data_IF_812353693161
#
_entry.id   IF_812353693161
#
_cell.length_a   1.000
_cell.length_b   1.000
_cell.length_c   1.000
_cell.angle_alpha   90.00
_cell.angle_beta   90.00
_cell.angle_gamma   90.00
#
_symmetry.space_group_name_H-M   'P 1'
#
loop_
_entity.id
_entity.type
_entity.pdbx_description
1 polymer ?
#
# COMPACT_ATOMS: atom_id res chain seq x y z
N UNK A 1 29.52 -0.32 -0.63
CA UNK A 1 28.00 0.52 -1.63
C UNK A 1 26.72 -0.11 -1.49
N UNK A 2 27.10 -1.21 -0.76
CA UNK A 2 25.51 -2.19 -0.39
C UNK A 2 25.24 -1.94 1.00
N UNK A 3 26.01 -1.44 2.09
CA UNK A 3 26.25 -1.24 3.39
C UNK A 3 24.99 -0.22 3.51
N UNK A 4 24.83 0.85 2.55
CA UNK A 4 23.85 2.03 2.76
C UNK A 4 22.87 1.82 2.48
N UNK A 5 22.11 1.05 1.39
CA UNK A 5 20.89 0.20 1.26
C UNK A 5 20.28 -0.59 2.24
N UNK A 6 21.29 -1.39 2.85
CA UNK A 6 20.97 -2.82 4.08
C UNK A 6 20.24 -2.33 5.06
N UNK A 7 20.62 -0.42 5.32
CA UNK A 7 20.61 -0.11 6.58
C UNK A 7 19.19 1.09 6.01
N UNK A 8 19.05 0.98 5.27
CA UNK A 8 17.96 2.35 4.97
C UNK A 8 16.03 1.47 4.76
N UNK A 9 15.11 1.74 5.15
CA UNK A 9 14.18 1.52 4.83
C UNK A 9 12.94 2.45 4.85
N UNK A 10 12.14 2.87 3.94
CA UNK A 10 10.73 3.42 4.14
C UNK A 10 9.57 2.82 3.76
N UNK A 11 8.47 2.85 4.73
CA UNK A 11 7.19 2.29 4.59
C UNK A 11 6.09 3.59 4.14
N UNK A 12 5.77 3.38 2.83
CA UNK A 12 4.91 4.56 2.10
C UNK A 12 3.47 3.60 2.23
N UNK A 13 2.56 4.40 3.61
CA UNK A 13 1.30 3.77 3.46
C UNK A 13 0.55 4.37 3.24
N UNK A 14 -0.21 3.75 1.68
CA UNK A 14 -1.40 4.58 1.22
C UNK A 14 -3.12 3.89 1.49
N UNK A 15 -3.42 4.89 1.66
CA UNK A 15 -5.16 4.24 2.33
C UNK A 15 -6.01 5.10 1.67
N UNK A 16 -6.85 4.35 0.81
CA UNK A 16 -8.36 4.97 0.30
C UNK A 16 -9.45 5.53 1.54
N UNK A 17 -9.58 6.57 1.41
CA UNK A 17 -10.77 7.48 2.33
C UNK A 17 -12.14 8.06 2.06
N UNK A 18 -11.72 7.01 0.34
CA UNK A 18 -13.30 7.62 -0.28
C UNK A 18 -14.28 7.43 0.97
N UNK A 19 -15.54 7.75 0.64
CA UNK A 19 -16.57 7.17 1.51
C UNK A 19 -17.43 6.09 2.08
N UNK A 20 -17.07 4.99 0.86
CA UNK A 20 -17.16 3.25 1.32
C UNK A 20 -15.82 2.55 1.60
N UNK A 21 -15.31 3.43 2.26
CA UNK A 21 -13.99 3.13 3.06
C UNK A 21 -14.44 3.85 5.02
N UNK A 22 -15.73 2.46 5.34
CA UNK A 22 -16.41 2.94 7.04
C UNK A 22 -14.49 2.30 8.00
N UNK A 23 -15.03 2.68 8.93
CA UNK A 23 -14.53 2.48 10.36
C UNK A 23 -13.67 0.86 10.46
N UNK A 24 -14.59 -0.04 10.00
CA UNK A 24 -14.30 -1.17 10.59
C UNK A 24 -13.02 -1.57 9.20
N UNK A 25 -13.14 -0.80 8.22
CA UNK A 25 -12.04 -1.12 6.91
C UNK A 25 -10.94 -0.37 7.55
N UNK A 26 -10.99 0.37 7.78
CA UNK A 26 -10.04 1.49 8.15
C UNK A 26 -9.24 1.15 9.39
N UNK A 27 -9.95 -0.01 10.05
CA UNK A 27 -9.08 -0.33 11.45
C UNK A 27 -8.78 -1.46 10.94
N UNK A 28 -9.04 -2.30 10.02
CA UNK A 28 -8.22 -3.61 9.66
C UNK A 28 -7.06 -2.91 8.82
N UNK A 29 -7.14 -1.84 7.92
CA UNK A 29 -6.08 -1.14 7.78
C UNK A 29 -5.09 -0.69 8.09
N UNK A 30 -5.47 -0.23 9.56
CA UNK A 30 -4.05 0.25 10.64
C UNK A 30 -3.78 -0.83 11.34
N UNK A 31 -4.62 -1.83 11.41
CA UNK A 31 -4.12 -3.12 12.19
C UNK A 31 -2.84 -3.66 11.63
N UNK A 32 -3.04 -3.90 10.34
CA UNK A 32 -2.07 -4.36 9.12
C UNK A 32 -0.67 -3.11 9.31
N UNK A 33 -1.20 -2.07 8.94
CA UNK A 33 -0.17 -1.29 8.97
C UNK A 33 0.81 -0.95 10.12
N UNK A 34 0.57 -1.29 11.55
CA UNK A 34 1.32 -1.68 12.53
C UNK A 34 1.77 -2.40 12.91
N UNK A 35 1.25 -3.85 12.30
CA UNK A 35 2.28 -4.88 12.35
C UNK A 35 3.58 -5.32 11.50
N UNK A 36 2.91 -4.43 9.99
CA UNK A 36 3.79 -4.58 9.31
C UNK A 36 4.73 -3.31 9.77
N UNK A 37 4.98 -2.09 9.84
CA UNK A 37 5.56 -1.35 10.84
C UNK A 37 6.75 -2.11 12.16
N UNK A 38 6.30 -2.58 12.72
CA UNK A 38 6.95 -3.46 13.57
C UNK A 38 7.68 -4.26 12.91
N UNK A 39 7.41 -5.26 12.17
CA UNK A 39 8.28 -6.07 11.48
C UNK A 39 9.49 -5.35 10.76
N UNK A 40 8.84 -4.67 10.01
CA UNK A 40 10.32 -3.52 9.39
C UNK A 40 11.17 -3.18 10.58
N UNK A 41 10.94 -2.69 11.70
CA UNK A 41 11.53 -2.12 12.91
C UNK A 41 12.57 -2.99 12.89
N UNK A 42 12.28 -4.18 13.02
CA UNK A 42 13.50 -4.96 12.98
C UNK A 42 14.50 -5.47 12.59
N UNK A 43 14.24 -5.36 11.04
CA UNK A 43 15.18 -5.62 9.89
C UNK A 43 16.21 -4.55 9.40
N UNK A 44 15.55 -3.03 10.15
CA UNK A 44 16.44 -2.44 9.05
C UNK A 44 16.83 -1.03 10.35
N UNK A 45 17.63 -0.31 10.67
CA UNK A 45 18.23 0.97 11.53
C UNK A 45 17.82 2.30 11.23
N UNK A 46 17.48 1.90 10.30
CA UNK A 46 16.55 3.82 9.70
C UNK A 46 15.62 3.86 9.01
N UNK A 47 14.23 3.55 9.26
CA UNK A 47 13.19 3.44 8.85
C UNK A 47 12.48 5.08 8.81
N UNK A 48 12.01 5.52 7.49
CA UNK A 48 11.00 6.40 7.75
C UNK A 48 10.06 5.92 7.17
N UNK A 49 8.64 6.58 7.55
CA UNK A 49 7.18 6.33 7.30
C UNK A 49 6.35 7.31 7.25
N UNK A 50 5.79 7.02 5.72
CA UNK A 50 5.21 8.05 4.91
C UNK A 50 3.82 7.63 4.89
N UNK A 51 2.55 8.55 4.86
CA UNK A 51 1.57 8.16 4.86
C UNK A 51 0.84 9.38 3.76
N UNK A 52 -0.03 7.96 3.35
CA UNK A 52 -0.58 9.22 1.50
C UNK A 52 -2.12 8.88 1.85
N UNK A 53 -2.92 9.70 1.91
CA UNK A 53 -4.73 9.16 2.16
C UNK A 53 -5.12 10.12 0.77
N UNK A 54 -5.74 9.62 0.01
CA UNK A 54 -6.51 9.45 -1.09
C UNK A 54 -7.77 9.00 -1.61
N UNK A 55 -8.65 10.30 -2.12
CA UNK A 55 -9.93 10.09 -2.74
C UNK A 55 -9.75 10.11 -4.17
N UNK A 56 -10.38 11.16 -5.01
CA UNK A 56 -9.93 11.28 -6.34
C UNK A 56 -8.59 12.30 -6.75
N UNK A 57 -8.02 12.64 -5.30
CA UNK A 57 -6.87 13.50 -4.92
C UNK A 57 -6.20 12.77 -3.39
N UNK A 58 -5.03 12.92 -3.66
CA UNK A 58 -3.44 12.13 -2.90
C UNK A 58 -3.08 13.43 -2.06
N UNK A 59 -3.18 13.44 -0.83
CA UNK A 59 -2.60 13.80 0.08
C UNK A 59 -0.99 13.77 1.17
N UNK A 60 -0.30 13.69 1.15
CA UNK A 60 0.93 13.55 2.16
C UNK A 60 0.22 13.97 3.66
N UNK A 61 -0.11 13.17 4.79
CA UNK A 61 -0.79 13.27 6.03
C UNK A 61 0.59 12.99 6.93
N UNK A 62 0.37 13.30 8.19
CA UNK A 62 0.82 12.97 9.23
C UNK A 62 0.18 11.57 9.86
N UNK A 63 0.72 11.15 10.93
CA UNK A 63 0.26 9.63 11.13
C UNK A 63 -0.94 9.49 12.18
N UNK A 64 -1.35 10.67 12.46
CA UNK A 64 -3.03 11.36 13.41
C UNK A 64 -3.77 10.98 12.31
N UNK A 65 -3.85 12.31 11.17
CA UNK A 65 -4.82 12.60 10.52
C UNK A 65 -5.38 11.52 9.59
N UNK A 66 -4.00 10.40 9.00
CA UNK A 66 -4.51 8.95 8.37
C UNK A 66 -5.32 8.36 8.80
N UNK A 67 -5.38 7.71 10.13
CA UNK A 67 -6.07 7.09 10.93
C UNK A 67 -7.63 7.73 11.59
N UNK A 68 -7.31 9.13 11.50
CA UNK A 68 -8.90 9.60 12.17
C UNK A 68 -9.42 10.47 11.60
N UNK A 69 -8.97 10.73 10.44
CA UNK A 69 -9.70 11.65 9.31
C UNK A 69 -10.73 11.13 8.33
N UNK A 70 -11.81 11.70 8.35
CA UNK A 70 -12.81 11.14 7.86
C UNK A 70 -13.04 12.15 6.16
N UNK A 71 -12.95 11.81 5.07
CA UNK A 71 -13.17 12.24 4.18
C UNK A 71 -14.12 11.74 3.00
N UNK A 72 -14.92 12.33 1.98
CA UNK A 72 -15.78 11.90 1.47
C UNK A 72 -15.45 12.08 -0.62
N UNK A 73 -16.12 10.96 -0.95
CA UNK A 73 -15.51 11.43 -2.53
C UNK A 73 -15.80 9.98 -3.29
N UNK A 74 -15.15 10.13 -4.30
CA UNK A 74 -15.18 9.32 -5.52
C UNK A 74 -13.55 8.60 -5.27
N UNK A 75 -13.01 7.96 -5.83
CA UNK A 75 -11.62 6.92 -5.99
C UNK A 75 -11.17 7.05 -6.86
N UNK A 76 -9.67 7.45 -6.93
CA UNK A 76 -8.80 7.64 -8.61
C UNK A 76 -7.18 6.83 -7.57
N UNK A 77 -7.53 5.53 -7.44
CA UNK A 77 -6.44 4.45 -7.29
C UNK A 77 -5.38 5.51 -7.62
N UNK A 78 -4.59 5.57 -9.15
CA UNK A 78 -3.84 6.14 -9.37
C UNK A 78 -3.82 7.66 -9.07
N UNK A 79 -4.35 8.08 -7.97
CA UNK A 79 -4.02 9.52 -7.49
C UNK A 79 -3.08 8.95 -6.09
N UNK A 80 -3.45 8.18 -5.17
CA UNK A 80 -2.46 7.41 -4.42
C UNK A 80 -1.24 7.14 -4.42
N UNK A 81 -1.31 6.19 -5.58
CA UNK A 81 0.07 5.68 -6.38
C UNK A 81 0.92 6.51 -6.52
N UNK A 82 0.28 7.45 -7.67
CA UNK A 82 1.26 8.57 -8.03
C UNK A 82 1.89 9.69 -6.62
N UNK A 83 1.15 9.69 -5.79
CA UNK A 83 1.21 10.55 -4.81
C UNK A 83 2.95 9.71 -4.26
N UNK A 84 2.66 8.45 -4.44
CA UNK A 84 3.81 7.31 -3.47
C UNK A 84 5.45 7.38 -4.51
N UNK A 85 4.97 7.53 -5.83
CA UNK A 85 5.68 7.69 -7.22
C UNK A 85 6.82 9.20 -6.83
N UNK A 86 5.92 9.73 -7.06
CA UNK A 86 6.30 11.38 -6.57
C UNK A 86 7.29 11.46 -5.35
N UNK A 87 6.73 11.21 -4.38
CA UNK A 87 7.93 10.81 -3.06
C UNK A 87 8.93 10.29 -3.04
N UNK A 88 8.35 9.03 -3.93
CA UNK A 88 9.96 8.50 -3.89
C UNK A 88 11.43 8.74 -4.29
N UNK A 89 10.61 9.21 -5.94
CA UNK A 89 11.43 10.28 -6.65
C UNK A 89 12.18 11.40 -6.10
N UNK A 90 11.57 11.87 -5.24
CA UNK A 90 12.23 13.30 -4.74
C UNK A 90 12.97 13.31 -3.24
N UNK A 91 12.29 12.32 -2.22
CA UNK A 91 13.20 11.90 -1.13
C UNK A 91 13.30 10.51 -0.82
N UNK A 92 13.39 9.33 -1.48
CA UNK A 92 13.83 8.04 -1.31
C UNK A 92 14.56 7.17 -2.37
N UNK A 93 15.25 7.93 -3.08
CA UNK A 93 16.03 7.34 -4.64
C UNK A 93 15.93 5.62 -4.23
N UNK A 94 15.73 4.69 -4.93
CA UNK A 94 15.80 3.55 -4.87
C UNK A 94 17.14 2.38 -5.07
N UNK A 95 18.01 3.59 -5.29
CA UNK A 95 19.84 3.00 -5.38
C UNK A 95 20.28 3.27 -3.67
N UNK A 96 19.79 4.27 -2.46
CA UNK A 96 19.72 4.29 -1.20
C UNK A 96 19.03 3.99 -0.14
N UNK A 97 17.82 3.42 -0.54
CA UNK A 97 16.24 3.26 -0.09
C UNK A 97 16.03 2.02 -0.42
N UNK A 98 15.36 0.76 1.10
CA UNK A 98 14.33 -0.25 0.70
C UNK A 98 13.28 0.46 0.80
N UNK A 99 12.37 0.34 -0.14
CA UNK A 99 11.09 1.18 -0.38
C UNK A 99 9.69 -0.04 -0.38
N UNK A 100 9.18 0.26 0.65
CA UNK A 100 7.92 -0.69 0.87
C UNK A 100 6.55 0.23 0.87
N UNK A 101 5.81 0.06 -0.50
CA UNK A 101 4.45 0.70 -0.17
C UNK A 101 3.40 -0.21 0.13
N UNK A 102 2.54 0.39 0.61
CA UNK A 102 1.86 -1.10 1.07
C UNK A 102 0.26 -0.26 0.90
N UNK A 103 -0.50 -0.32 0.27
CA UNK A 103 -1.98 -0.16 -0.36
C UNK A 103 -3.49 -0.78 0.28
N UNK A 104 -4.35 0.13 1.10
CA UNK A 104 -5.17 -0.30 1.49
C UNK A 104 -6.82 0.37 0.95
N UNK A 105 -7.24 -0.66 0.35
CA UNK A 105 -8.91 -0.03 -0.01
C UNK A 105 -9.44 -0.94 -0.43
N UNK A 106 -11.11 -0.83 -0.64
CA UNK A 106 -11.85 -1.77 -0.79
C UNK A 106 -12.20 -1.99 -2.06
N UNK A 107 -11.29 -1.58 -2.81
CA UNK A 107 -11.10 -2.63 -4.38
C UNK A 107 -12.24 -1.34 -5.36
N UNK A 108 -13.03 -0.41 -4.88
CA UNK A 108 -13.52 0.42 -5.60
C UNK A 108 -12.72 1.67 -6.51
N UNK A 109 -13.09 1.41 -7.72
CA UNK A 109 -12.33 2.79 -8.36
C UNK A 109 -12.98 2.97 -9.46
N UNK A 110 -13.10 4.53 -9.63
CA UNK A 110 -13.50 4.84 -11.37
C UNK A 110 -13.25 3.98 -12.10
N UNK A 111 -14.12 3.70 -13.07
CA UNK A 111 -13.69 2.89 -14.67
C UNK A 111 -12.84 4.13 -15.31
N UNK A 112 -12.91 4.97 -15.58
CA UNK A 112 -12.11 6.12 -16.15
C UNK A 112 -10.17 5.95 -15.73
N UNK A 113 -10.21 5.71 -14.32
CA UNK A 113 -8.95 5.59 -13.71
C UNK A 113 -8.33 4.42 -13.84
N UNK A 114 -9.00 3.41 -14.52
CA UNK A 114 -8.31 1.88 -14.31
C UNK A 114 -6.82 1.84 -15.01
N UNK A 115 -7.08 2.39 -16.10
CA UNK A 115 -5.79 2.25 -16.92
C UNK A 115 -4.62 2.92 -16.38
N UNK A 116 -4.68 4.10 -15.67
CA UNK A 116 -3.62 5.22 -15.24
C UNK A 116 -3.52 4.22 -13.70
N UNK A 117 -4.61 3.89 -13.28
CA UNK A 117 -3.55 2.71 -11.96
C UNK A 117 -2.90 1.79 -12.73
N UNK A 118 -3.19 1.03 -13.15
CA UNK A 118 -2.39 -0.12 -13.85
C UNK A 118 -1.20 0.29 -14.30
N UNK A 119 -1.37 1.39 -14.81
CA UNK A 119 0.47 2.17 -15.08
C UNK A 119 0.89 2.33 -13.84
N UNK A 120 0.33 3.23 -12.97
CA UNK A 120 1.44 3.84 -11.59
C UNK A 120 1.53 1.71 -11.30
N UNK A 121 0.68 1.37 -10.59
CA UNK A 121 1.24 0.28 -10.17
C UNK A 121 2.66 -0.63 -10.39
N UNK A 122 2.31 -0.80 -12.28
CA UNK A 122 3.59 -1.65 -12.54
C UNK A 122 4.32 -0.25 -12.41
N UNK A 123 4.38 0.84 -13.01
CA UNK A 123 6.08 1.66 -12.38
C UNK A 123 6.60 1.86 -10.99
N UNK A 124 5.46 1.53 -9.90
CA UNK A 124 5.29 1.39 -8.43
C UNK A 124 5.93 0.17 -7.94
N UNK A 125 6.03 -0.97 -8.91
CA UNK A 125 6.55 -2.18 -8.39
C UNK A 125 7.96 -1.77 -9.34
N UNK A 126 8.50 -1.37 -10.29
CA UNK A 126 9.52 -1.01 -10.69
C UNK A 126 10.87 -0.54 -9.89
N UNK A 127 10.08 0.40 -8.79
CA UNK A 127 10.73 0.98 -7.79
C UNK A 127 10.66 0.95 -6.44
N UNK A 128 9.78 -0.54 -6.36
CA UNK A 128 9.73 -0.71 -4.76
C UNK A 128 10.60 -2.39 -4.78
N UNK A 129 11.04 -2.62 -3.16
CA UNK A 129 11.19 -4.03 -2.88
C UNK A 129 10.03 -5.06 -2.91
N UNK A 130 8.76 -4.57 -2.26
CA UNK A 130 7.89 -5.21 -2.26
C UNK A 130 7.08 -3.96 -2.60
N UNK A 131 5.50 -4.34 -2.91
CA UNK A 131 4.59 -3.42 -2.87
C UNK A 131 3.25 -4.25 -2.38
N UNK A 132 2.66 -4.00 -1.60
CA UNK A 132 1.46 -4.72 -0.70
C UNK A 132 0.33 -4.19 -1.08
N UNK A 133 -0.40 -4.74 -1.66
CA UNK A 133 -2.45 -4.22 -1.79
C UNK A 133 -2.98 -5.18 -1.01
N UNK A 134 -3.80 -4.69 -0.39
CA UNK A 134 -4.67 -5.26 0.52
C UNK A 134 -5.92 -4.78 0.32
N UNK A 135 -7.30 -5.58 -0.21
CA UNK A 135 -8.11 -5.43 -0.74
C UNK A 135 -9.52 -5.64 0.55
N UNK A 136 -9.80 -4.54 1.56
CA UNK A 136 -10.75 -4.71 2.63
C UNK A 136 -11.91 -4.78 2.57
N UNK A 137 -12.25 -6.32 2.87
CA UNK A 137 -14.10 -6.13 3.02
C UNK A 137 -14.59 -6.48 1.79
N UNK A 138 -14.18 -6.84 0.33
CA UNK A 138 -14.65 -6.39 -0.55
C UNK A 138 -16.38 -6.42 -0.57
N UNK A 139 -16.94 -5.80 -1.15
CA UNK A 139 -18.52 -5.86 -2.04
C UNK A 139 -18.79 -7.00 -3.02
N UNK A 140 -19.31 -7.88 -2.87
CA UNK A 140 -20.15 -9.20 -3.09
C UNK A 140 -20.18 -9.09 -4.61
N UNK A 141 -20.52 -7.78 -4.76
CA UNK A 141 -21.20 -7.66 -6.17
C UNK A 141 -20.62 -6.86 -7.20
N UNK A 142 -19.20 -5.94 -6.64
CA UNK A 142 -18.43 -5.33 -7.75
C UNK A 142 -17.34 -6.27 -8.32
N UNK A 143 -16.67 -5.88 -9.88
CA UNK A 143 -15.75 -6.81 -10.12
C UNK A 143 -14.66 -5.75 -9.58
N UNK A 144 -14.28 -6.21 -8.23
CA UNK A 144 -12.98 -5.80 -7.65
C UNK A 144 -11.65 -5.36 -8.27
N UNK A 145 -10.88 -4.60 -7.50
CA UNK A 145 -9.28 -4.16 -8.44
C UNK A 145 -8.79 -5.42 -7.91
N UNK A 146 -8.32 -6.09 -6.77
CA UNK A 146 -7.83 -7.36 -6.91
C UNK A 146 -7.71 -8.11 -7.52
N UNK A 147 -8.90 -8.49 -8.17
CA UNK A 147 -8.71 -9.61 -9.36
C UNK A 147 -8.28 -9.00 -10.81
N UNK A 148 -8.10 -7.75 -11.09
CA UNK A 148 -7.57 -7.15 -12.23
C UNK A 148 -6.21 -6.95 -11.93
N UNK A 149 -5.84 -6.61 -10.92
CA UNK A 149 -4.18 -6.45 -10.34
C UNK A 149 -3.69 -7.63 -10.57
N UNK A 150 -4.31 -9.07 -9.82
CA UNK A 150 -4.04 -10.28 -10.07
C UNK A 150 -3.56 -10.68 -11.87
N UNK A 151 -4.23 -10.38 -12.68
CA UNK A 151 -4.71 -10.84 -14.14
C UNK A 151 -3.68 -9.84 -14.41
N UNK A 152 -3.30 -9.25 -14.26
CA UNK A 152 -2.92 -7.61 -15.14
C UNK A 152 -1.56 -7.62 -15.40
N UNK A 153 -0.84 -7.48 -13.74
CA UNK A 153 0.64 -7.13 -13.13
C UNK A 153 1.41 -8.25 -12.71
N UNK A 154 2.01 -8.92 -13.26
CA UNK A 154 3.49 -9.60 -13.32
C UNK A 154 4.26 -9.99 -12.48
N UNK A 155 4.49 -8.77 -12.41
CA UNK A 155 5.63 -8.31 -10.97
C UNK A 155 5.55 -9.17 -9.86
N UNK A 156 6.69 -9.74 -9.74
CA UNK A 156 7.14 -10.54 -8.49
C UNK A 156 7.04 -9.78 -7.25
N UNK A 157 7.59 -8.83 -7.30
CA UNK A 157 7.19 -8.00 -5.91
C UNK A 157 6.00 -7.48 -5.28
N UNK A 158 4.87 -7.87 -6.53
CA UNK A 158 3.93 -7.07 -6.14
C UNK A 158 3.07 -8.51 -5.85
N UNK A 159 2.36 -7.90 -4.45
CA UNK A 159 1.85 -8.93 -3.53
C UNK A 159 -0.10 -8.49 -2.84
N UNK A 160 -0.67 -8.88 -3.27
CA UNK A 160 -2.28 -8.37 -3.29
C UNK A 160 -2.50 -10.08 -2.49
N UNK A 161 -3.78 -9.20 -1.07
CA UNK A 161 -4.89 -10.27 -0.62
C UNK A 161 -5.82 -9.62 -0.17
N UNK A 162 -6.63 -10.51 0.07
CA UNK A 162 -8.25 -9.73 0.65
C UNK A 162 -8.34 -10.31 2.08
N UNK A 163 -8.99 -8.86 2.78
CA UNK A 163 -9.17 -9.17 4.34
C UNK A 163 -10.34 -8.96 4.37
N UNK A 164 -11.41 -9.49 4.34
CA UNK A 164 -12.63 -9.89 4.84
C UNK A 164 -13.05 -9.51 6.37
N UNK A 165 -12.41 -10.30 7.64
CA UNK A 165 -12.49 -10.38 8.97
C UNK A 165 -11.22 -10.10 9.44
N UNK A 166 -10.73 -9.94 10.53
CA UNK A 166 -9.57 -10.26 11.33
C UNK A 166 -8.67 -11.57 11.31
N UNK A 167 -9.07 -12.21 11.07
CA UNK A 167 -8.15 -13.58 11.09
C UNK A 167 -7.74 -13.21 9.90
N UNK A 168 -8.24 -13.02 8.42
CA UNK A 168 -7.15 -12.98 7.85
C UNK A 168 -6.07 -11.76 7.74
N UNK A 169 -5.72 -10.87 8.85
CA UNK A 169 -4.75 -10.30 8.58
C UNK A 169 -3.58 -10.54 8.97
N UNK A 170 -3.55 -11.89 9.64
CA UNK A 170 -2.73 -12.97 10.10
C UNK A 170 -1.55 -13.58 9.03
N UNK A 171 -3.00 -13.94 7.88
CA UNK A 171 -2.79 -14.43 6.42
C UNK A 171 -2.00 -13.72 5.66
N UNK A 172 -2.74 -12.91 5.65
CA UNK A 172 -2.23 -10.96 4.56
C UNK A 172 -0.89 -10.84 4.75
N UNK A 173 -0.40 -11.01 6.15
CA UNK A 173 1.05 -10.61 6.86
C UNK A 173 1.62 -11.11 6.33
N UNK A 174 1.50 -12.76 6.88
CA UNK A 174 2.46 -13.69 6.31
C UNK A 174 2.70 -13.88 4.91
N UNK A 175 1.65 -13.61 3.96
CA UNK A 175 2.01 -13.18 2.60
C UNK A 175 2.79 -12.21 2.00
N UNK A 176 2.36 -10.91 2.83
CA UNK A 176 3.50 -9.79 2.16
C UNK A 176 5.07 -10.17 2.75
N UNK A 177 5.45 -10.65 3.63
CA UNK A 177 6.55 -10.67 4.69
C UNK A 177 7.20 -12.19 4.08
N UNK A 178 6.36 -12.94 3.21
CA UNK A 178 6.91 -14.33 2.88
C UNK A 178 8.22 -14.25 2.37
N UNK A 179 8.34 -13.51 1.41
CA UNK A 179 9.85 -12.96 0.73
C UNK A 179 11.25 -12.54 2.01
N UNK A 180 10.59 -11.89 2.84
CA UNK A 180 11.18 -11.03 3.81
C UNK A 180 11.77 -12.56 4.66
N UNK A 181 10.91 -13.10 5.14
CA UNK A 181 11.45 -14.49 5.96
C UNK A 181 11.92 -15.44 5.41
N UNK A 182 12.51 -15.71 4.16
CA UNK A 182 12.97 -16.60 3.49
C UNK A 182 14.58 -16.12 3.56
N UNK A 183 15.49 -14.70 3.58
CA UNK A 183 15.82 -14.02 3.60
C UNK A 183 17.29 -14.45 4.86
N UNK A 184 16.31 -14.99 6.04
CA UNK A 184 16.96 -15.26 7.33
C UNK A 184 16.96 -16.56 7.39
#
# INVERSE_FOLDING_TARGET
YSLKKESNAVMIFIMDVSGSMDSSKKYMARSLFFVLSRFIKRKYNNIAFEFISHTTVAKLVNEFEFFHKAESGGTYISSGINAALNLIKEKYPPEMWNIYPVYASDGDNWSEDNERAMKSVRELCDMSNMFGYAELLPSTYSTTMYYRFNKEISHKNFISVIVKEKKDLWVALKTMLSKELKEE
#
